data_IF_645794118710
#
_entry.id   IF_645794118710
#
_cell.length_a   1.000
_cell.length_b   1.000
_cell.length_c   1.000
_cell.angle_alpha   90.00
_cell.angle_beta   90.00
_cell.angle_gamma   90.00
#
_symmetry.space_group_name_H-M   'P 1'
#
loop_
_entity.id
_entity.type
_entity.pdbx_description
1 polymer ?
#
# COMPACT_ATOMS: atom_id res chain seq x y z
N UNK A 1 3.74 -7.11 39.21
CA UNK A 1 3.44 -8.48 38.79
C UNK A 1 4.07 -8.45 36.66
N UNK A 2 4.73 -9.45 36.96
CA UNK A 2 5.72 -9.74 35.71
C UNK A 2 4.85 -10.38 34.72
N UNK A 3 5.36 -9.73 33.53
CA UNK A 3 5.29 -9.47 31.93
C UNK A 3 4.85 -11.54 31.59
N UNK A 4 4.24 -12.25 30.76
CA UNK A 4 4.66 -13.15 30.20
C UNK A 4 4.31 -12.97 29.12
N UNK A 5 4.75 -12.40 27.98
CA UNK A 5 5.56 -12.32 26.56
C UNK A 5 5.91 -13.59 26.35
N UNK A 6 4.69 -14.41 25.58
CA UNK A 6 4.83 -15.93 25.07
C UNK A 6 5.90 -15.33 23.91
N UNK A 7 6.74 -16.16 23.92
CA UNK A 7 7.54 -16.27 22.49
C UNK A 7 6.84 -17.12 21.65
N UNK A 8 6.06 -17.39 20.73
CA UNK A 8 5.73 -17.97 19.36
C UNK A 8 7.41 -18.28 18.96
N UNK A 9 7.96 -19.16 18.75
CA UNK A 9 8.74 -19.81 18.32
C UNK A 9 8.40 -20.60 17.27
N UNK A 10 8.21 -20.17 15.68
CA UNK A 10 8.21 -20.27 15.13
C UNK A 10 9.18 -21.94 14.52
N UNK A 11 8.91 -23.33 14.62
CA UNK A 11 9.27 -24.24 14.20
C UNK A 11 9.57 -24.10 12.37
N UNK A 12 10.95 -24.04 12.45
CA UNK A 12 11.60 -24.50 10.84
C UNK A 12 11.55 -25.75 11.13
N UNK A 13 10.75 -26.57 10.03
CA UNK A 13 10.70 -27.99 9.54
C UNK A 13 11.95 -28.18 9.29
N UNK A 14 12.80 -29.06 9.90
CA UNK A 14 14.36 -29.36 9.39
C UNK A 14 13.39 -31.33 9.05
N UNK A 15 13.48 -31.04 7.53
CA UNK A 15 13.31 -32.71 6.88
C UNK A 15 14.47 -33.53 7.71
N UNK A 16 14.55 -34.21 7.97
CA UNK A 16 15.91 -35.62 8.26
C UNK A 16 15.19 -36.27 7.30
N UNK A 17 16.43 -36.47 6.33
CA UNK A 17 16.46 -37.82 5.78
C UNK A 17 17.43 -38.88 6.56
N UNK A 18 16.92 -39.77 7.44
CA UNK A 18 17.74 -40.54 8.30
C UNK A 18 18.09 -42.05 7.28
N UNK A 19 19.18 -42.43 6.54
CA UNK A 19 20.11 -43.00 5.97
C UNK A 19 20.36 -43.70 7.27
N UNK A 20 20.08 -45.20 7.34
CA UNK A 20 20.13 -46.04 8.49
C UNK A 20 21.33 -47.08 7.42
N UNK A 21 22.07 -46.75 7.36
CA UNK A 21 23.09 -47.56 6.63
C UNK A 21 24.47 -48.33 8.13
N UNK A 22 24.25 -49.88 8.51
CA UNK A 22 24.78 -50.45 9.00
C UNK A 22 25.87 -51.13 8.64
N UNK A 23 27.18 -50.51 8.78
CA UNK A 23 28.57 -50.75 8.75
C UNK A 23 29.12 -50.83 9.82
N UNK A 24 29.98 -52.18 10.73
CA UNK A 24 30.93 -52.50 11.49
C UNK A 24 31.90 -52.11 11.20
N UNK A 25 32.65 -50.80 11.89
CA UNK A 25 33.86 -50.39 11.75
C UNK A 25 34.00 -49.29 12.07
N UNK A 26 34.88 -48.86 12.94
CA UNK A 26 34.44 -47.36 13.71
C UNK A 26 35.01 -46.36 12.52
N UNK A 27 34.31 -45.68 11.93
CA UNK A 27 34.14 -44.34 11.25
C UNK A 27 33.30 -43.09 11.68
N UNK A 28 33.61 -42.42 12.50
CA UNK A 28 33.24 -41.33 12.99
C UNK A 28 32.58 -40.35 11.83
N UNK A 29 31.51 -40.70 11.20
CA UNK A 29 30.83 -39.68 9.70
C UNK A 29 30.63 -38.52 10.89
N UNK A 30 31.32 -37.95 10.82
CA UNK A 30 30.75 -36.04 11.03
C UNK A 30 29.74 -36.02 9.83
N UNK A 31 28.50 -35.98 10.98
CA UNK A 31 27.28 -35.10 9.70
C UNK A 31 27.23 -34.05 9.85
N UNK A 32 27.79 -33.47 8.42
CA UNK A 32 27.66 -32.14 7.68
C UNK A 32 26.35 -31.75 7.86
N UNK A 33 26.08 -31.12 9.32
CA UNK A 33 24.35 -30.23 9.10
C UNK A 33 24.78 -29.38 8.14
N UNK A 34 23.91 -29.28 7.08
CA UNK A 34 24.48 -28.00 6.13
C UNK A 34 22.86 -27.36 6.27
N UNK A 35 22.96 -26.25 7.30
CA UNK A 35 21.51 -25.39 7.31
C UNK A 35 21.25 -25.37 5.84
N UNK A 36 19.95 -25.61 5.97
CA UNK A 36 18.78 -24.86 5.21
C UNK A 36 19.34 -23.68 4.71
N UNK A 37 19.41 -23.35 2.91
CA UNK A 37 19.47 -21.77 2.58
C UNK A 37 18.33 -20.99 2.81
N UNK A 38 18.30 -19.99 3.62
CA UNK A 38 17.85 -18.96 3.72
C UNK A 38 16.20 -19.11 2.39
N UNK A 39 15.06 -19.09 2.45
CA UNK A 39 14.20 -19.08 1.49
C UNK A 39 14.45 -18.02 0.45
N UNK A 40 14.03 -18.30 -0.73
CA UNK A 40 14.56 -16.97 -1.88
C UNK A 40 13.62 -15.69 -1.02
N UNK A 41 14.57 -14.84 -1.19
CA UNK A 41 13.48 -13.63 -0.88
C UNK A 41 11.95 -13.29 -2.36
N UNK A 42 11.42 -12.95 -1.60
CA UNK A 42 9.72 -13.04 -2.61
C UNK A 42 9.79 -11.97 -3.85
N UNK A 43 8.95 -12.03 -4.64
CA UNK A 43 9.40 -11.30 -5.89
C UNK A 43 8.45 -10.04 -5.26
N UNK A 44 8.71 -9.13 -6.36
CA UNK A 44 8.25 -7.58 -5.67
C UNK A 44 6.73 -7.81 -5.96
N UNK A 45 5.94 -8.26 -7.01
CA UNK A 45 4.84 -8.47 -6.64
C UNK A 45 3.91 -9.27 -5.70
N UNK A 46 4.83 -10.45 -5.00
CA UNK A 46 4.35 -11.39 -3.89
C UNK A 46 4.57 -10.05 -2.34
N UNK A 47 5.69 -9.13 -2.60
CA UNK A 47 5.77 -8.36 -1.51
C UNK A 47 4.96 -7.29 -1.61
N UNK A 48 4.33 -6.83 -2.73
CA UNK A 48 2.84 -5.96 -2.63
C UNK A 48 1.61 -6.61 -2.63
N UNK A 49 1.33 -7.89 -2.99
CA UNK A 49 0.35 -8.69 -2.20
C UNK A 49 0.33 -8.38 -0.60
N UNK A 50 1.35 -8.80 0.16
CA UNK A 50 1.83 -9.14 1.19
C UNK A 50 1.53 -7.81 2.04
N UNK A 51 1.47 -6.31 1.34
CA UNK A 51 1.94 -5.34 2.09
C UNK A 51 -0.21 -5.11 1.47
N UNK A 52 -0.71 -5.13 0.81
CA UNK A 52 -1.50 -5.17 0.71
C UNK A 52 -2.44 -5.32 1.79
N UNK A 53 -2.19 -6.65 1.84
CA UNK A 53 -3.02 -7.40 2.93
C UNK A 53 -2.89 -7.17 4.39
N UNK A 54 -1.59 -6.63 4.49
CA UNK A 54 -1.40 -6.07 6.08
C UNK A 54 -2.17 -4.33 5.82
N UNK A 55 -2.18 -3.79 5.49
CA UNK A 55 -2.66 -2.51 5.00
C UNK A 55 -4.42 -2.56 5.45
N UNK A 56 -5.10 -3.94 4.31
CA UNK A 56 -6.16 -4.06 4.65
C UNK A 56 -6.43 -4.74 6.14
N UNK A 57 -5.58 -5.20 6.92
CA UNK A 57 -5.91 -6.00 8.16
C UNK A 57 -5.81 -4.14 9.14
N UNK A 58 -5.38 -2.89 8.40
CA UNK A 58 -5.11 -1.99 9.44
C UNK A 58 -3.60 -1.97 10.52
N UNK A 59 -2.75 -3.38 10.32
CA UNK A 59 -1.47 -3.44 10.34
C UNK A 59 -0.41 -2.60 9.53
N UNK A 60 -0.39 -0.98 10.44
CA UNK A 60 0.04 0.35 9.46
C UNK A 60 1.06 -0.16 9.68
N UNK A 61 1.99 -0.58 10.80
CA UNK A 61 3.67 -0.27 10.83
C UNK A 61 3.98 -1.44 10.14
N UNK A 62 3.34 -2.84 9.89
CA UNK A 62 4.06 -3.83 9.23
C UNK A 62 3.88 -3.61 7.69
N UNK A 63 2.87 -2.95 7.40
CA UNK A 63 2.43 -2.40 6.00
C UNK A 63 3.76 -1.21 5.57
N UNK A 64 4.02 -0.39 6.18
CA UNK A 64 4.89 0.80 5.82
C UNK A 64 6.07 -0.18 5.83
N UNK A 65 6.48 -1.03 6.58
CA UNK A 65 8.24 -1.76 6.62
C UNK A 65 8.17 -2.16 5.21
N UNK A 66 7.31 -3.23 5.00
CA UNK A 66 6.84 -3.93 3.87
C UNK A 66 7.03 -2.67 2.35
N UNK A 67 6.09 -1.86 2.06
CA UNK A 67 6.38 -0.88 1.13
C UNK A 67 7.58 -0.36 1.16
N UNK A 68 8.58 -0.31 2.53
CA UNK A 68 9.43 0.68 2.45
C UNK A 68 10.99 -0.80 2.09
N UNK A 69 10.61 -1.91 1.87
CA UNK A 69 11.64 -2.97 1.50
C UNK A 69 11.17 -3.21 -0.16
N UNK A 70 10.19 -3.05 -0.09
CA UNK A 70 10.08 -3.15 -1.82
C UNK A 70 10.54 -1.68 -2.82
N UNK A 71 10.49 -0.16 -1.96
CA UNK A 71 11.20 0.83 -2.27
C UNK A 71 12.59 0.36 -2.38
N UNK A 72 13.08 -0.31 -1.27
CA UNK A 72 14.51 -0.33 -0.82
C UNK A 72 15.47 -1.40 -2.36
N UNK A 73 14.52 -1.96 -3.01
CA UNK A 73 14.74 -2.69 -3.99
C UNK A 73 14.36 -1.65 -5.39
N UNK A 74 13.33 -1.23 -5.62
CA UNK A 74 12.62 -0.56 -6.77
C UNK A 74 12.14 0.78 -6.37
N UNK A 75 13.28 1.76 -5.87
CA UNK A 75 13.38 3.34 -5.12
C UNK A 75 12.16 4.01 -6.22
N UNK A 76 11.76 3.85 -7.41
CA UNK A 76 10.64 4.13 -8.26
C UNK A 76 9.62 3.54 -7.81
N UNK A 77 8.85 2.85 -7.47
CA UNK A 77 7.68 2.19 -7.92
C UNK A 77 6.56 2.86 -7.45
N UNK A 78 5.69 2.95 -8.27
CA UNK A 78 4.52 3.90 -8.01
C UNK A 78 3.47 3.62 -7.30
N UNK A 79 3.67 2.41 -7.41
CA UNK A 79 2.47 1.66 -6.03
C UNK A 79 3.15 1.30 -4.55
N UNK A 80 3.93 1.39 -4.56
CA UNK A 80 4.70 1.45 -3.15
C UNK A 80 4.43 2.59 -2.63
N UNK A 81 4.73 3.76 -3.53
CA UNK A 81 5.09 4.72 -3.16
C UNK A 81 3.46 5.51 -2.69
N UNK A 82 2.76 4.77 -3.54
CA UNK A 82 1.21 5.06 -3.34
C UNK A 82 0.70 5.18 -1.97
N UNK A 83 0.94 3.54 -1.91
CA UNK A 83 0.53 2.52 -0.70
C UNK A 83 0.97 3.10 0.68
N UNK A 84 2.57 3.76 0.21
CA UNK A 84 2.90 4.48 1.91
C UNK A 84 2.09 6.04 2.01
N UNK A 85 1.57 6.60 0.79
CA UNK A 85 0.83 7.49 1.17
C UNK A 85 -0.58 7.14 1.67
N UNK A 86 -1.20 6.22 1.33
CA UNK A 86 -2.09 5.13 1.78
C UNK A 86 -2.08 4.97 3.47
N UNK A 87 -0.87 4.70 3.98
CA UNK A 87 -0.61 4.28 4.97
C UNK A 87 -0.66 5.54 6.05
N UNK A 88 0.26 6.53 5.67
CA UNK A 88 0.30 7.95 6.06
C UNK A 88 -0.95 8.12 6.43
N UNK A 89 -1.76 8.87 5.37
CA UNK A 89 -3.12 8.99 5.13
C UNK A 89 -3.70 8.54 6.89
N UNK A 90 -3.71 7.01 6.81
CA UNK A 90 -4.35 6.41 7.53
C UNK A 90 -4.40 6.54 9.04
N UNK A 91 -3.02 7.06 9.24
CA UNK A 91 -1.83 7.29 10.40
C UNK A 91 -2.19 9.07 11.08
N UNK A 92 -2.98 9.79 9.76
CA UNK A 92 -3.62 10.47 9.95
C UNK A 92 -2.35 11.73 9.46
N UNK A 93 -1.48 11.58 9.30
CA UNK A 93 -0.05 12.48 8.09
C UNK A 93 -0.54 12.82 7.14
N UNK A 94 -1.50 13.90 7.06
CA UNK A 94 -1.51 14.09 5.55
C UNK A 94 -0.53 14.73 4.71
N UNK A 95 0.12 15.41 5.37
CA UNK A 95 1.43 15.99 4.51
C UNK A 95 2.22 14.89 3.88
N UNK A 96 2.61 14.15 4.97
CA UNK A 96 3.74 12.68 4.52
C UNK A 96 2.68 11.65 3.54
N UNK A 97 1.67 11.63 3.72
CA UNK A 97 0.36 11.44 2.48
C UNK A 97 0.78 11.45 0.88
N UNK A 98 0.47 13.23 1.31
CA UNK A 98 0.50 14.03 -0.43
C UNK A 98 2.08 14.00 -0.60
N UNK A 99 2.96 13.72 -0.11
CA UNK A 99 4.28 13.86 -0.63
C UNK A 99 4.28 12.63 -0.82
N UNK A 100 4.26 11.11 -0.75
CA UNK A 100 4.11 10.30 -1.32
C UNK A 100 3.63 9.83 -2.23
N UNK A 101 1.99 10.54 -2.62
CA UNK A 101 1.40 10.11 -3.73
C UNK A 101 2.22 11.67 -4.44
N UNK A 102 2.55 12.46 -4.76
CA UNK A 102 3.32 13.29 -5.40
C UNK A 102 4.26 12.58 -6.04
N UNK A 103 5.51 11.82 -4.76
CA UNK A 103 6.59 10.93 -5.38
C UNK A 103 6.11 9.59 -6.27
N UNK A 104 4.78 9.20 -6.29
CA UNK A 104 4.45 8.34 -6.98
C UNK A 104 3.88 9.21 -8.34
N UNK A 105 2.81 10.03 -8.27
CA UNK A 105 3.29 10.98 -9.64
C UNK A 105 4.16 11.52 -10.27
N UNK A 106 5.03 11.31 -9.38
CA UNK A 106 6.47 11.91 -10.63
C UNK A 106 6.79 10.94 -11.42
N UNK A 107 6.77 9.76 -11.05
CA UNK A 107 7.09 8.77 -11.59
C UNK A 107 5.72 7.98 -12.84
N UNK A 108 5.28 8.46 -12.03
CA UNK A 108 3.78 7.91 -13.27
C UNK A 108 2.78 9.36 -13.07
N UNK A 109 2.85 10.17 -14.02
CA UNK A 109 1.89 11.01 -13.82
C UNK A 109 0.28 10.51 -14.16
N UNK A 110 0.39 9.49 -14.93
CA UNK A 110 -1.45 8.67 -15.30
C UNK A 110 -1.21 7.63 -14.02
N UNK A 111 -1.04 7.12 -12.90
CA UNK A 111 -0.84 6.40 -11.95
C UNK A 111 -2.59 6.22 -11.39
N UNK A 112 -3.50 5.96 -11.90
CA UNK A 112 -4.69 6.65 -11.37
C UNK A 112 -5.04 6.46 -9.81
N UNK A 113 -4.56 5.73 -8.84
CA UNK A 113 -4.50 5.02 -7.82
C UNK A 113 -3.99 6.32 -7.36
N UNK A 114 -2.78 7.20 -7.20
CA UNK A 114 -1.93 7.87 -6.62
C UNK A 114 -3.15 9.31 -6.48
N UNK A 115 -3.65 9.76 -8.28
CA UNK A 115 -4.39 10.79 -7.83
C UNK A 115 -6.06 10.80 -7.74
N UNK A 116 -6.59 9.39 -7.64
CA UNK A 116 -7.58 9.26 -6.54
C UNK A 116 -7.54 9.65 -4.94
N UNK A 117 -6.11 8.73 -4.52
CA UNK A 117 -5.93 9.27 -3.14
C UNK A 117 -5.44 10.26 -2.93
N UNK A 118 -4.70 11.26 -3.84
CA UNK A 118 -4.23 12.83 -3.58
C UNK A 118 -5.69 13.85 -4.00
N UNK A 119 -6.52 13.36 -4.41
CA UNK A 119 -7.56 14.01 -4.46
C UNK A 119 -8.61 13.93 -2.81
N UNK A 120 -8.69 12.86 -2.32
CA UNK A 120 -9.29 12.31 -1.11
C UNK A 120 -8.31 13.28 -0.09
N UNK A 121 -7.35 13.03 0.03
CA UNK A 121 -6.23 13.34 1.26
C UNK A 121 -6.37 14.78 0.78
N UNK A 122 -6.13 15.86 -0.78
CA UNK A 122 -6.55 17.18 -0.24
C UNK A 122 -7.89 17.64 0.40
N UNK A 123 -9.37 17.03 -0.19
CA UNK A 123 -10.54 16.99 0.44
C UNK A 123 -10.22 17.18 1.80
N UNK A 124 -9.67 15.98 2.40
CA UNK A 124 -9.71 15.76 3.67
C UNK A 124 -8.91 17.16 4.37
N UNK A 125 -7.73 17.54 4.02
CA UNK A 125 -7.04 19.22 4.37
C UNK A 125 -8.06 19.79 4.11
N UNK A 126 -9.59 19.84 3.71
CA UNK A 126 -9.70 21.31 3.03
C UNK A 126 -9.65 22.02 1.96
N UNK A 127 -8.68 21.47 1.15
CA UNK A 127 -8.26 22.02 -0.26
C UNK A 127 -8.98 21.36 -1.25
N UNK A 128 -9.70 21.77 -1.65
CA UNK A 128 -11.16 21.50 -2.88
C UNK A 128 -10.67 21.95 -3.86
N UNK A 129 -9.42 23.20 -3.96
CA UNK A 129 -8.92 23.27 -5.25
C UNK A 129 -8.25 22.49 -5.56
N UNK A 130 -7.07 21.80 -5.04
CA UNK A 130 -6.26 20.90 -5.39
C UNK A 130 -7.19 19.50 -5.56
N UNK A 131 -7.95 19.25 -5.23
CA UNK A 131 -8.86 17.58 -4.71
C UNK A 131 -9.21 17.91 -6.31
N UNK A 132 -10.02 18.93 -6.61
CA UNK A 132 -10.57 19.46 -8.14
C UNK A 132 -9.70 18.78 -8.85
N UNK A 133 -8.67 19.49 -9.04
CA UNK A 133 -7.30 18.76 -9.69
C UNK A 133 -6.86 17.90 -9.82
N UNK A 134 -6.98 17.09 -9.05
CA UNK A 134 -6.74 15.96 -8.54
C UNK A 134 -7.42 14.32 -9.56
N UNK A 135 -9.05 15.42 -9.35
CA UNK A 135 -9.58 14.00 -9.45
C UNK A 135 -10.42 14.58 -11.05
N UNK A 136 -9.77 15.83 -11.78
CA UNK A 136 -10.03 15.72 -13.09
C UNK A 136 -8.74 15.22 -13.99
N UNK A 137 -7.67 14.80 -13.34
CA UNK A 137 -6.93 14.17 -13.81
C UNK A 137 -6.92 12.85 -13.82
N UNK A 138 -7.15 12.15 -12.68
CA UNK A 138 -7.68 10.84 -12.46
C UNK A 138 -9.08 10.42 -13.96
N UNK A 139 -10.01 11.26 -13.99
CA UNK A 139 -10.88 11.13 -14.75
C UNK A 139 -11.11 11.61 -16.28
N UNK A 140 -9.65 11.88 -16.39
CA UNK A 140 -9.41 11.78 -17.87
C UNK A 140 -8.71 10.32 -18.59
N UNK A 141 -8.07 9.67 -17.49
CA UNK A 141 -7.50 8.45 -17.32
C UNK A 141 -8.17 7.48 -18.03
N UNK A 142 -9.76 7.70 -17.81
CA UNK A 142 -10.76 6.43 -17.96
C UNK A 142 -11.86 7.03 -18.76
N UNK A 143 -12.65 6.12 -19.00
CA UNK A 143 -13.92 5.88 -19.64
C UNK A 143 -15.20 6.90 -19.15
N UNK A 144 -15.31 7.73 -19.88
CA UNK A 144 -16.83 8.83 -19.23
C UNK A 144 -17.95 8.40 -18.49
N UNK A 145 -18.11 7.11 -18.79
CA UNK A 145 -19.19 6.00 -18.07
C UNK A 145 -18.79 5.39 -17.48
N UNK A 146 -17.53 5.32 -16.46
CA UNK A 146 -17.14 4.25 -15.59
C UNK A 146 -17.93 4.95 -14.55
N UNK A 147 -18.20 4.26 -13.65
CA UNK A 147 -18.30 4.37 -12.20
C UNK A 147 -17.69 4.74 -11.25
N UNK A 148 -16.34 5.30 -11.84
CA UNK A 148 -15.21 5.68 -10.56
C UNK A 148 -15.41 7.38 -11.15
N UNK A 149 -15.61 7.64 -12.38
CA UNK A 149 -15.48 8.96 -13.23
C UNK A 149 -16.74 9.55 -12.71
N UNK A 150 -17.85 8.68 -13.02
CA UNK A 150 -19.19 9.50 -12.47
C UNK A 150 -19.10 9.57 -10.84
N UNK A 151 -18.42 9.08 -10.11
CA UNK A 151 -18.28 8.84 -8.54
C UNK A 151 -17.60 10.78 -8.34
N UNK A 152 -16.60 10.68 -9.15
CA UNK A 152 -15.45 11.65 -8.93
C UNK A 152 -16.28 12.89 -9.47
N UNK A 153 -16.45 12.69 -10.07
CA UNK A 153 -17.35 14.06 -11.39
C UNK A 153 -18.57 14.57 -9.90
N UNK A 154 -19.41 14.02 -9.34
CA UNK A 154 -19.98 14.56 -8.20
C UNK A 154 -19.09 15.46 -7.03
N UNK A 155 -18.19 14.71 -6.81
CA UNK A 155 -16.94 14.47 -5.89
C UNK A 155 -16.49 16.18 -5.97
N UNK A 156 -16.23 16.43 -7.64
CA UNK A 156 -16.43 17.78 -7.94
C UNK A 156 -17.27 18.91 -8.04
N UNK A 157 -18.47 18.36 -7.99
CA UNK A 157 -19.36 19.38 -8.46
C UNK A 157 -19.71 19.67 -6.87
N UNK A 158 -19.41 18.53 -5.68
CA UNK A 158 -19.44 19.09 -4.11
C UNK A 158 -18.88 19.36 -3.93
N UNK A 159 -17.66 19.35 -4.07
CA UNK A 159 -16.17 20.43 -3.83
C UNK A 159 -16.27 22.10 -4.55
N UNK A 160 -16.57 22.08 -5.66
CA UNK A 160 -17.15 23.26 -6.24
C UNK A 160 -18.04 24.00 -5.47
N UNK A 161 -19.04 23.49 -5.43
CA UNK A 161 -20.41 24.24 -4.88
C UNK A 161 -19.74 24.61 -3.01
N UNK A 162 -19.02 23.71 -2.49
CA UNK A 162 -18.28 24.41 -1.20
C UNK A 162 -17.47 25.66 -1.61
N UNK A 163 -16.68 25.66 -2.39
CA UNK A 163 -15.94 26.97 -3.18
C UNK A 163 -16.42 28.52 -3.17
N UNK A 164 -17.95 27.88 -3.75
CA UNK A 164 -18.64 29.09 -3.95
C UNK A 164 -19.47 29.27 -2.90
N UNK A 165 -19.96 28.64 -1.96
CA UNK A 165 -20.37 28.81 -0.67
C UNK A 165 -19.27 28.94 0.25
N UNK A 166 -18.01 29.28 0.16
CA UNK A 166 -17.14 29.41 1.24
C UNK A 166 -16.17 31.15 1.63
N UNK A 167 -17.33 31.65 0.35
CA UNK A 167 -17.26 32.99 0.42
C UNK A 167 -18.48 33.47 1.70
N UNK A 168 -18.76 32.05 2.48
CA UNK A 168 -19.51 32.43 3.51
C UNK A 168 -19.57 31.84 4.88
N UNK A 169 -18.43 30.95 4.88
CA UNK A 169 -18.50 29.82 6.20
C UNK A 169 -17.41 29.05 6.15
N UNK A 170 -16.55 28.56 6.99
CA UNK A 170 -15.42 27.36 7.21
C UNK A 170 -16.50 26.20 7.81
N UNK A 171 -16.48 25.75 7.02
CA UNK A 171 -17.11 23.79 7.18
C UNK A 171 -16.57 22.82 7.48
N UNK A 172 -16.74 21.98 8.24
CA UNK A 172 -16.25 21.36 8.49
C UNK A 172 -16.42 19.98 7.17
N UNK A 173 -15.28 18.58 7.73
CA UNK A 173 -15.54 17.61 6.62
C UNK A 173 -16.11 16.24 7.26
N UNK A 174 -17.30 16.21 6.65
CA UNK A 174 -17.82 15.28 7.15
C UNK A 174 -17.04 13.89 7.53
N UNK A 175 -16.93 13.19 8.22
CA UNK A 175 -16.32 12.04 9.30
C UNK A 175 -16.09 10.77 8.08
N UNK A 176 -17.05 10.15 7.36
CA UNK A 176 -17.73 9.07 6.89
C UNK A 176 -16.78 9.34 5.25
N UNK A 177 -16.10 10.14 5.10
CA UNK A 177 -15.50 10.07 3.65
C UNK A 177 -14.43 9.74 4.04
N UNK A 178 -13.66 9.17 4.66
CA UNK A 178 -12.16 8.93 5.47
C UNK A 178 -12.13 7.21 5.12
N UNK A 179 -13.45 6.37 4.67
CA UNK A 179 -13.81 5.46 4.80
C UNK A 179 -13.95 4.72 2.68
N UNK A 180 -13.69 5.43 1.74
CA UNK A 180 -14.05 4.55 0.80
C UNK A 180 -12.91 3.81 0.12
N UNK A 181 -12.43 3.03 -0.33
CA UNK A 181 -11.71 2.37 -0.36
C UNK A 181 -11.69 3.40 -1.88
N UNK A 182 -10.50 3.09 -2.90
CA UNK A 182 -10.37 3.28 -4.09
C UNK A 182 -11.26 1.77 -4.98
N UNK A 183 -11.25 1.90 -6.18
CA UNK A 183 -12.18 0.59 -6.81
C UNK A 183 -11.55 -0.07 -6.63
N UNK A 184 -11.61 -1.33 -6.76
CA UNK A 184 -11.51 -2.65 -6.88
C UNK A 184 -11.11 -3.01 -8.54
N UNK A 185 -10.52 -2.76 -9.22
CA UNK A 185 -10.32 -3.36 -10.27
C UNK A 185 -9.26 -2.23 -11.31
N UNK A 186 -8.57 -1.17 -10.60
CA UNK A 186 -7.98 -0.33 -11.13
C UNK A 186 -6.44 -0.91 -11.41
N UNK A 187 -6.14 -2.46 -10.68
CA UNK A 187 -4.92 -2.85 -10.79
C UNK A 187 -4.42 -3.78 -11.75
N UNK A 188 -5.47 -4.16 -12.33
CA UNK A 188 -5.22 -5.33 -13.66
C UNK A 188 -5.04 -4.49 -15.19
N UNK A 189 -5.15 -3.93 -15.39
CA UNK A 189 -4.93 -3.51 -16.75
C UNK A 189 -3.34 -2.59 -16.95
N UNK A 190 -2.88 -1.97 -15.93
CA UNK A 190 -1.18 -0.76 -16.41
C UNK A 190 0.13 -1.35 -16.12
N UNK A 191 -0.13 -2.68 -15.44
CA UNK A 191 1.49 -3.54 -15.07
C UNK A 191 1.89 -4.15 -16.66
N UNK A 192 1.44 -3.89 -18.10
CA UNK A 192 2.03 -4.49 -19.01
C UNK A 192 2.11 -3.46 -20.58
N UNK A 193 2.27 -2.41 -20.09
CA UNK A 193 3.36 -1.89 -21.51
C UNK A 193 4.66 -1.49 -21.11
#
# INVERSE_FOLDING_TARGET
>A
MRDQYSKKTLAAGAVGIFFSGLVAGGLLTRAFFFPASPPAPLSVPAQLEEAHRLLDKGLLADAEKSYLAILGRDPVNPEALSHLGNVAFQQGDMERALRFYDAALREDASYAHALWDKGSALRAKGDDAGAIKAWEAFARLLPADSSDVVQVRKWITEARARQGSASNKPGGVPKNFLLEKPPKGLIEGQSSR
#
